data_IF_958525070888
#
_entry.id   IF_958525070888
#
_cell.length_a   1.000
_cell.length_b   1.000
_cell.length_c   1.000
_cell.angle_alpha   90.00
_cell.angle_beta   90.00
_cell.angle_gamma   90.00
#
_symmetry.space_group_name_H-M   'P 1'
#
loop_
_entity.id
_entity.type
_entity.pdbx_description
1 polymer ?
#
# COMPACT_ATOMS: atom_id res chain seq x y z
N UNK A 1 -43.75 -8.42 24.92
CA UNK A 1 -43.65 -9.34 25.87
C UNK A 1 -42.52 -10.24 25.12
N UNK A 2 -42.75 -11.22 23.74
CA UNK A 2 -42.09 -11.92 23.26
C UNK A 2 -40.33 -10.84 23.03
N UNK A 3 -40.35 -9.62 22.40
CA UNK A 3 -39.15 -8.76 22.37
C UNK A 3 -37.91 -8.44 23.64
N UNK A 4 -38.43 -8.39 24.76
CA UNK A 4 -38.09 -8.52 26.14
C UNK A 4 -37.49 -9.73 26.64
N UNK A 5 -38.12 -10.76 26.26
CA UNK A 5 -37.88 -12.60 26.85
C UNK A 5 -36.43 -12.55 25.50
N UNK A 6 -36.61 -12.36 24.31
CA UNK A 6 -35.49 -12.16 23.48
C UNK A 6 -34.01 -12.00 23.62
N UNK A 7 -34.13 -11.23 24.97
CA UNK A 7 -32.62 -10.90 25.20
C UNK A 7 -32.19 -11.35 26.41
N UNK A 8 -32.89 -12.87 26.70
CA UNK A 8 -32.37 -13.81 27.66
C UNK A 8 -32.02 -14.93 27.32
N UNK A 9 -32.82 -15.54 25.86
CA UNK A 9 -32.24 -16.31 25.48
C UNK A 9 -31.78 -16.45 24.36
N UNK A 10 -30.64 -17.54 23.45
CA UNK A 10 -30.29 -17.01 22.25
C UNK A 10 -31.01 -17.64 21.31
N UNK A 11 -31.32 -16.94 20.56
CA UNK A 11 -32.34 -16.22 19.62
C UNK A 11 -31.23 -17.84 18.02
N UNK A 12 -33.07 -18.20 17.41
CA UNK A 12 -32.48 -18.45 16.09
C UNK A 12 -33.59 -17.41 15.13
N UNK A 13 -32.69 -16.65 15.02
CA UNK A 13 -32.98 -15.72 13.62
C UNK A 13 -33.90 -16.18 12.83
N UNK A 14 -33.67 -17.23 12.26
CA UNK A 14 -34.06 -18.26 10.96
C UNK A 14 -36.00 -18.41 11.18
N UNK A 15 -35.91 -18.70 12.37
CA UNK A 15 -37.22 -18.60 13.15
C UNK A 15 -38.42 -17.78 12.56
N UNK A 16 -37.77 -16.72 13.81
CA UNK A 16 -38.06 -15.36 13.99
C UNK A 16 -37.84 -14.69 12.72
N UNK A 17 -37.18 -14.79 11.28
CA UNK A 17 -37.57 -14.28 10.00
C UNK A 17 -38.59 -15.24 9.30
N UNK A 18 -39.00 -16.35 9.36
CA UNK A 18 -40.54 -17.07 8.96
C UNK A 18 -41.47 -16.38 9.72
N UNK A 19 -41.55 -16.12 11.23
CA UNK A 19 -42.38 -15.56 11.62
C UNK A 19 -42.86 -14.45 11.52
N UNK A 20 -42.13 -13.40 11.19
CA UNK A 20 -41.96 -11.82 10.81
C UNK A 20 -42.98 -12.25 9.42
N UNK A 21 -42.58 -12.78 8.67
CA UNK A 21 -42.71 -12.89 6.82
C UNK A 21 -44.36 -13.34 7.34
N UNK A 22 -44.52 -14.31 7.74
CA UNK A 22 -45.55 -14.54 8.08
C UNK A 22 -46.50 -13.92 8.86
N UNK A 23 -45.95 -13.17 9.53
CA UNK A 23 -46.78 -11.83 9.93
C UNK A 23 -47.21 -10.60 9.57
N UNK A 24 -46.36 -10.30 8.30
CA UNK A 24 -46.18 -9.67 7.03
C UNK A 24 -47.51 -9.95 6.43
N UNK A 25 -47.61 -10.97 6.35
CA UNK A 25 -48.83 -11.79 4.98
C UNK A 25 -50.02 -11.80 5.74
N UNK A 26 -49.87 -12.17 7.13
CA UNK A 26 -51.74 -12.27 7.56
C UNK A 26 -51.96 -10.78 7.93
N UNK A 27 -51.28 -10.11 7.86
CA UNK A 27 -51.67 -8.48 8.63
C UNK A 27 -52.80 -7.99 7.44
N UNK A 28 -52.27 -8.39 5.99
CA UNK A 28 -53.15 -8.21 4.87
C UNK A 28 -52.65 -6.40 4.25
N UNK A 29 -53.59 -6.19 3.43
CA UNK A 29 -53.53 -4.91 3.16
C UNK A 29 -54.21 -3.25 4.04
N UNK A 30 -55.04 -4.10 5.13
CA UNK A 30 -56.01 -3.19 5.87
C UNK A 30 -55.13 -1.94 6.47
N UNK A 31 -55.91 -1.06 6.20
CA UNK A 31 -55.45 -0.08 7.21
C UNK A 31 -55.78 0.17 8.38
N UNK A 32 -55.15 0.62 9.55
CA UNK A 32 -54.96 0.67 10.81
C UNK A 32 -56.03 -0.33 11.46
N UNK A 33 -56.07 -1.36 11.96
CA UNK A 33 -56.82 -1.97 12.82
C UNK A 33 -56.39 -2.01 13.83
N UNK A 34 -55.74 -0.83 14.85
CA UNK A 34 -55.12 -1.11 16.04
C UNK A 34 -55.82 0.30 16.67
N UNK A 35 -56.03 -0.17 18.37
CA UNK A 35 -56.29 0.81 18.74
C UNK A 35 -55.02 1.75 19.13
N UNK A 36 -55.08 3.04 20.01
CA UNK A 36 -53.91 3.56 20.68
C UNK A 36 -52.82 3.16 21.26
N UNK A 37 -53.55 2.13 22.13
CA UNK A 37 -52.97 1.42 23.05
C UNK A 37 -52.26 0.53 22.80
N UNK A 38 -52.58 -0.35 21.73
CA UNK A 38 -51.81 -1.27 21.10
C UNK A 38 -50.98 -0.99 20.08
N UNK A 39 -51.60 0.25 19.25
CA UNK A 39 -50.08 0.82 18.53
C UNK A 39 -49.14 1.30 19.29
N UNK A 40 -48.97 1.52 20.52
CA UNK A 40 -48.13 2.55 21.54
C UNK A 40 -47.23 0.89 21.75
N UNK A 41 -48.33 -0.40 22.00
CA UNK A 41 -47.56 -1.08 22.68
C UNK A 41 -46.95 -1.96 21.10
N UNK A 42 -47.33 -1.83 20.49
CA UNK A 42 -46.44 -2.52 19.09
C UNK A 42 -45.10 -1.66 18.37
N UNK A 43 -45.20 -0.50 18.64
CA UNK A 43 -44.89 0.51 17.91
C UNK A 43 -43.30 0.38 19.17
N UNK A 44 -43.50 0.25 20.80
CA UNK A 44 -42.20 -0.03 21.53
C UNK A 44 -41.69 -1.04 21.05
N UNK A 45 -42.29 -1.98 20.83
CA UNK A 45 -42.04 -3.53 20.24
C UNK A 45 -41.07 -3.85 19.42
N UNK A 46 -41.28 -3.16 18.31
CA UNK A 46 -40.36 -2.71 17.42
C UNK A 46 -39.21 -2.14 17.39
N UNK A 47 -39.54 -1.26 18.12
CA UNK A 47 -38.09 0.21 18.67
C UNK A 47 -37.36 -0.71 19.71
N UNK A 48 -37.77 -1.39 20.44
CA UNK A 48 -36.57 -2.36 21.22
C UNK A 48 -36.44 -3.64 20.13
N UNK A 49 -36.53 -4.17 19.91
CA UNK A 49 -36.48 -5.10 18.67
C UNK A 49 -35.04 -4.88 18.01
N UNK A 50 -35.42 -3.62 17.43
CA UNK A 50 -34.64 -2.59 16.50
C UNK A 50 -33.56 -2.22 16.65
N UNK A 51 -33.47 -1.47 18.06
CA UNK A 51 -31.98 -0.97 18.92
C UNK A 51 -31.43 -1.83 19.49
N UNK A 52 -31.89 -2.89 19.66
CA UNK A 52 -30.95 -4.34 20.13
C UNK A 52 -30.31 -4.86 19.16
N UNK A 53 -31.01 -4.91 17.59
CA UNK A 53 -30.06 -5.48 16.09
C UNK A 53 -29.31 -4.82 16.34
N UNK A 54 -29.85 -3.68 15.73
CA UNK A 54 -28.69 -2.54 15.79
C UNK A 54 -27.49 -2.56 16.93
N UNK A 55 -27.44 -2.67 17.86
CA UNK A 55 -26.26 -2.62 18.62
C UNK A 55 -25.59 -4.00 18.88
N UNK A 56 -26.35 -5.42 18.16
CA UNK A 56 -25.50 -6.35 17.82
C UNK A 56 -24.66 -6.07 16.61
N UNK A 57 -25.12 -4.97 15.17
CA UNK A 57 -24.17 -4.78 14.46
C UNK A 57 -23.32 -3.95 14.58
N UNK A 58 -23.58 -3.24 15.04
CA UNK A 58 -22.57 -2.49 16.16
C UNK A 58 -21.02 -3.41 16.66
N UNK A 59 -21.25 -4.67 17.08
CA UNK A 59 -20.34 -5.78 17.56
C UNK A 59 -20.22 -6.82 16.53
N UNK A 60 -20.73 -6.72 15.33
CA UNK A 60 -20.49 -7.51 14.54
C UNK A 60 -19.32 -8.42 14.10
N UNK A 61 -18.00 -7.76 14.42
CA UNK A 61 -17.01 -8.31 14.30
C UNK A 61 -16.37 -9.05 14.84
N UNK A 62 -17.17 -9.19 16.27
CA UNK A 62 -16.90 -10.12 17.65
C UNK A 62 -18.04 -11.14 17.45
N UNK A 63 -19.34 -10.95 17.19
CA UNK A 63 -20.58 -11.85 17.50
C UNK A 63 -20.83 -12.62 16.22
N UNK A 64 -20.42 -12.16 14.93
CA UNK A 64 -20.20 -13.06 13.82
C UNK A 64 -19.08 -12.77 13.02
N UNK A 65 -17.90 -13.61 13.86
CA UNK A 65 -16.72 -13.53 12.89
C UNK A 65 -16.79 -14.22 11.30
N UNK A 66 -15.68 -13.56 10.48
CA UNK A 66 -15.33 -13.98 9.35
C UNK A 66 -15.18 -15.43 8.80
N UNK A 67 -15.53 -16.00 8.20
CA UNK A 67 -15.33 -17.31 7.84
C UNK A 67 -15.94 -18.88 9.02
N UNK A 68 -16.79 -17.92 9.88
CA UNK A 68 -17.74 -18.76 11.03
C UNK A 68 -19.01 -18.98 10.26
N UNK A 69 -19.13 -19.82 9.52
CA UNK A 69 -20.93 -20.02 8.49
C UNK A 69 -21.63 -20.43 9.42
N UNK A 70 -21.85 -21.18 10.65
CA UNK A 70 -23.28 -20.72 11.61
C UNK A 70 -23.54 -18.86 12.40
N UNK A 71 -22.35 -18.43 12.37
CA UNK A 71 -22.39 -17.10 13.00
C UNK A 71 -23.12 -16.17 11.58
N UNK A 72 -22.72 -16.12 10.65
CA UNK A 72 -22.77 -15.72 9.00
C UNK A 72 -24.16 -16.07 8.95
N UNK A 73 -24.94 -17.39 9.10
CA UNK A 73 -25.85 -17.74 9.04
C UNK A 73 -27.15 -17.18 10.00
N UNK A 74 -26.32 -16.60 11.14
CA UNK A 74 -27.59 -15.82 12.16
C UNK A 74 -27.13 -14.49 11.71
N UNK A 75 -25.82 -13.76 11.24
CA UNK A 75 -26.14 -12.36 10.88
C UNK A 75 -27.20 -12.16 9.70
N UNK A 76 -27.06 -13.05 8.21
CA UNK A 76 -28.02 -13.31 7.46
C UNK A 76 -29.23 -12.77 8.03
N UNK A 77 -29.83 -13.95 8.76
CA UNK A 77 -31.13 -13.88 9.49
C UNK A 77 -31.73 -12.38 10.13
N UNK A 78 -30.71 -12.60 10.96
CA UNK A 78 -31.16 -10.79 11.91
C UNK A 78 -31.24 -9.57 10.52
N UNK A 79 -29.92 -9.64 9.17
CA UNK A 79 -30.51 -8.49 8.50
C UNK A 79 -32.03 -8.92 7.68
N UNK A 80 -32.17 -9.87 7.45
CA UNK A 80 -33.62 -10.34 6.93
C UNK A 80 -34.46 -9.63 7.92
N UNK A 81 -34.64 -9.96 9.22
CA UNK A 81 -35.88 -9.75 10.00
C UNK A 81 -35.95 -8.19 9.62
N UNK A 82 -34.66 -7.73 10.22
CA UNK A 82 -34.53 -6.17 9.58
C UNK A 82 -35.10 -5.42 8.40
N UNK A 83 -35.35 -5.94 7.31
CA UNK A 83 -35.11 -5.92 5.97
C UNK A 83 -37.42 -5.92 6.12
N UNK A 84 -37.39 -7.12 6.48
CA UNK A 84 -38.95 -7.65 6.73
C UNK A 84 -39.80 -6.75 7.59
N UNK A 85 -39.02 -6.16 8.49
CA UNK A 85 -39.81 -5.37 9.60
C UNK A 85 -39.94 -3.98 9.38
N UNK A 86 -39.13 -3.45 8.66
CA UNK A 86 -39.31 -1.69 8.12
C UNK A 86 -40.07 -1.74 6.70
N UNK A 87 -39.71 -3.14 5.95
CA UNK A 87 -40.97 -3.31 4.90
C UNK A 87 -42.53 -3.68 5.19
N UNK A 88 -42.86 -3.52 6.45
CA UNK A 88 -43.74 -3.70 6.88
C UNK A 88 -45.05 -2.45 6.63
N UNK A 89 -46.40 -2.57 6.11
CA UNK A 89 -46.63 -0.97 6.58
C UNK A 89 -47.07 -1.26 8.40
N UNK A 90 -47.19 -2.36 8.99
CA UNK A 90 -47.02 -2.58 10.22
C UNK A 90 -46.11 -1.59 11.20
N UNK A 91 -44.95 -1.23 10.49
CA UNK A 91 -43.98 -0.82 11.20
C UNK A 91 -44.06 0.81 10.69
N UNK A 92 -43.91 1.31 9.21
CA UNK A 92 -44.03 2.47 8.83
C UNK A 92 -45.47 3.88 9.53
N UNK A 93 -46.76 3.18 9.77
CA UNK A 93 -47.49 3.69 10.61
C UNK A 93 -47.48 3.98 12.06
N UNK A 94 -46.91 3.36 12.65
CA UNK A 94 -46.68 2.83 14.40
C UNK A 94 -45.09 3.44 14.55
N UNK A 95 -43.93 3.72 13.72
CA UNK A 95 -42.53 4.37 13.91
C UNK A 95 -42.30 5.21 12.74
N UNK A 96 -43.35 6.59 12.42
CA UNK A 96 -43.65 7.10 11.30
C UNK A 96 -42.18 8.02 11.66
N UNK A 97 -41.30 8.12 12.33
CA UNK A 97 -40.23 9.23 12.41
C UNK A 97 -38.61 8.14 12.73
N UNK A 98 -39.15 6.99 12.47
CA UNK A 98 -37.94 6.45 12.34
C UNK A 98 -37.25 6.70 10.94
N UNK A 99 -35.94 6.65 10.91
CA UNK A 99 -34.82 6.15 9.69
C UNK A 99 -35.12 5.16 8.91
N UNK A 100 -35.15 5.84 7.56
CA UNK A 100 -34.78 4.33 6.50
C UNK A 100 -33.99 3.39 7.22
N UNK A 101 -33.78 1.87 7.13
CA UNK A 101 -33.63 1.00 7.26
C UNK A 101 -31.61 1.26 7.09
N UNK A 102 -31.74 1.13 6.06
CA UNK A 102 -30.14 1.87 5.67
C UNK A 102 -29.53 2.76 6.59
N UNK A 103 -30.15 3.98 6.49
CA UNK A 103 -29.35 4.95 7.26
C UNK A 103 -29.11 4.24 8.71
N UNK A 104 -29.90 3.43 9.61
CA UNK A 104 -29.67 3.22 10.47
C UNK A 104 -28.62 1.90 10.81
N UNK A 105 -28.48 0.96 9.26
CA UNK A 105 -27.70 0.23 9.60
C UNK A 105 -26.16 1.00 9.10
N UNK A 106 -26.22 2.11 8.49
CA UNK A 106 -24.77 2.82 8.31
C UNK A 106 -24.56 3.29 9.25
N UNK A 107 -25.29 3.93 10.07
CA UNK A 107 -25.10 4.92 11.49
C UNK A 107 -24.46 4.22 12.04
N UNK A 108 -25.02 2.91 12.58
CA UNK A 108 -24.49 1.62 13.33
C UNK A 108 -23.07 0.92 12.71
N UNK A 109 -23.03 0.95 11.68
CA UNK A 109 -21.70 0.17 11.08
C UNK A 109 -20.50 1.02 11.33
N UNK A 110 -20.74 2.92 11.30
CA UNK A 110 -20.31 3.70 10.99
C UNK A 110 -19.41 3.66 13.17
N UNK A 111 -20.18 3.62 13.72
CA UNK A 111 -19.72 3.45 15.25
C UNK A 111 -19.34 2.14 15.53
N UNK A 112 -20.07 1.12 15.17
CA UNK A 112 -19.37 0.01 15.59
C UNK A 112 -17.50 0.13 15.55
N UNK A 113 -17.37 0.70 14.14
CA UNK A 113 -16.34 0.63 13.44
C UNK A 113 -15.18 1.60 14.07
N UNK A 114 -15.54 3.01 14.76
CA UNK A 114 -15.11 3.78 15.92
C UNK A 114 -14.82 3.00 16.48
N UNK A 115 -15.46 2.26 17.47
CA UNK A 115 -15.29 1.96 18.46
C UNK A 115 -14.23 0.60 18.42
N UNK A 116 -14.34 -0.48 17.71
CA UNK A 116 -13.39 -1.13 16.74
C UNK A 116 -11.65 -0.21 17.12
N UNK A 117 -11.60 0.48 16.03
CA UNK A 117 -10.78 1.57 15.92
C UNK A 117 -10.13 1.43 16.82
N UNK A 118 -10.72 2.49 17.79
CA UNK A 118 -10.48 2.94 18.98
C UNK A 118 -9.51 1.64 20.24
N UNK A 119 -9.93 0.56 20.06
CA UNK A 119 -9.46 -0.46 20.72
C UNK A 119 -8.35 -0.91 19.57
N UNK A 120 -8.01 -0.89 18.62
CA UNK A 120 -6.68 -1.52 17.72
C UNK A 120 -5.89 -0.59 18.14
N UNK A 121 -6.12 1.24 18.16
CA UNK A 121 -5.40 2.38 18.72
C UNK A 121 -4.17 2.17 19.86
N UNK A 122 -5.74 1.34 20.74
CA UNK A 122 -5.11 1.59 22.25
C UNK A 122 -4.06 0.14 21.87
N UNK A 123 -4.18 -1.17 21.45
CA UNK A 123 -3.59 -2.26 21.45
C UNK A 123 -2.03 -1.38 20.64
N UNK A 124 -2.20 -0.98 19.85
CA UNK A 124 -1.09 -0.10 18.84
C UNK A 124 -0.04 0.17 19.79
N UNK A 125 -0.77 1.55 20.76
CA UNK A 125 0.01 2.17 21.57
C UNK A 125 0.38 1.46 22.96
N UNK A 126 -0.21 0.31 23.28
CA UNK A 126 0.47 -0.60 24.67
C UNK A 126 1.63 -1.01 24.00
N UNK A 127 2.13 -1.49 22.68
CA UNK A 127 2.82 -2.11 21.99
C UNK A 127 4.20 -1.14 22.05
N UNK A 128 3.62 0.04 21.94
CA UNK A 128 4.87 1.41 21.72
C UNK A 128 5.70 1.12 23.05
N UNK A 129 7.01 1.17 22.89
CA UNK A 129 8.28 1.40 23.88
C UNK A 129 8.03 2.81 23.61
N UNK A 130 9.07 3.28 24.76
CA UNK A 130 9.50 4.89 24.31
C UNK A 130 10.33 4.90 23.32
N UNK A 131 10.66 4.12 22.01
CA UNK A 131 11.96 4.53 21.13
C UNK A 131 10.74 4.32 20.03
N UNK A 132 11.57 5.18 18.81
CA UNK A 132 10.97 5.29 17.82
C UNK A 132 10.29 4.46 16.84
N UNK A 133 11.13 3.36 17.08
CA UNK A 133 11.06 1.87 16.22
C UNK A 133 9.69 1.73 16.97
N UNK A 134 9.79 0.65 18.07
CA UNK A 134 8.53 0.19 18.38
C UNK A 134 7.10 0.92 17.88
N UNK A 135 7.29 2.89 18.21
CA UNK A 135 6.63 3.08 17.69
C UNK A 135 5.55 2.96 15.99
N UNK A 136 6.71 3.51 15.06
CA UNK A 136 7.07 2.73 13.91
C UNK A 136 6.11 1.80 13.94
N UNK A 137 6.88 0.30 14.14
CA UNK A 137 6.39 -1.00 13.97
C UNK A 137 4.38 -1.05 14.91
N UNK A 138 3.82 -0.42 15.96
CA UNK A 138 2.57 -0.23 16.16
C UNK A 138 1.97 0.43 15.09
N UNK A 139 1.88 1.79 14.66
CA UNK A 139 1.99 2.07 13.38
C UNK A 139 1.68 1.15 12.08
N UNK A 140 2.36 0.15 11.64
CA UNK A 140 2.64 -0.80 10.84
C UNK A 140 1.53 -1.55 11.03
N UNK A 141 1.37 -2.52 12.22
CA UNK A 141 0.72 -3.47 12.98
C UNK A 141 -0.85 -2.78 12.91
N UNK A 142 -0.95 -1.67 13.43
CA UNK A 142 -2.34 -0.61 13.24
C UNK A 142 -2.61 -0.74 11.59
N UNK A 143 -2.16 -0.31 10.83
CA UNK A 143 -3.02 -0.48 9.65
C UNK A 143 -2.99 -1.60 8.93
N UNK A 144 -2.02 -2.48 9.00
CA UNK A 144 -2.30 -3.92 8.13
C UNK A 144 -3.23 -4.82 9.14
N UNK A 145 -3.73 -4.48 10.48
CA UNK A 145 -5.53 -4.77 11.52
C UNK A 145 -5.98 -3.84 10.29
N UNK A 146 -6.32 -2.67 10.01
CA UNK A 146 -7.23 -2.11 8.99
C UNK A 146 -7.28 -2.50 8.06
N UNK A 147 -6.38 -3.31 6.99
CA UNK A 147 -6.11 -3.56 6.01
C UNK A 147 -6.81 -5.51 5.84
N UNK A 148 -6.30 -5.91 6.57
CA UNK A 148 -6.85 -7.05 7.33
C UNK A 148 -8.81 -7.36 7.42
N UNK A 149 -9.22 -5.98 8.45
CA UNK A 149 -10.53 -6.14 8.29
C UNK A 149 -11.11 -5.20 7.28
N UNK A 150 -10.80 -4.67 6.12
CA UNK A 150 -11.51 -4.21 4.92
C UNK A 150 -11.61 -5.49 4.28
N UNK A 151 -10.57 -6.26 4.45
CA UNK A 151 -10.78 -7.13 3.15
C UNK A 151 -11.64 -8.26 3.35
N UNK A 152 -11.74 -8.92 4.88
CA UNK A 152 -12.62 -9.76 5.46
C UNK A 152 -13.54 -9.46 5.18
N UNK A 153 -14.31 -7.87 5.13
CA UNK A 153 -15.31 -7.48 5.90
C UNK A 153 -15.72 -7.14 4.39
N UNK A 154 -15.21 -6.85 3.15
CA UNK A 154 -15.29 -7.50 1.73
C UNK A 154 -15.84 -8.49 1.16
N UNK A 155 -15.01 -9.55 2.24
CA UNK A 155 -15.09 -11.13 1.03
C UNK A 155 -16.31 -11.81 1.95
N UNK A 156 -16.74 -11.29 3.51
CA UNK A 156 -17.71 -12.10 4.21
C UNK A 156 -19.06 -10.85 4.83
N UNK A 157 -19.48 -9.95 4.68
CA UNK A 157 -20.04 -8.99 5.06
C UNK A 157 -20.83 -8.20 3.90
N UNK A 158 -20.36 -7.85 2.86
CA UNK A 158 -20.60 -6.55 1.68
C UNK A 158 -21.52 -7.66 0.88
N UNK A 159 -21.23 -8.42 0.14
CA UNK A 159 -22.60 -9.13 -0.34
C UNK A 159 -23.96 -9.44 0.50
N UNK A 160 -23.71 -9.58 1.67
CA UNK A 160 -24.95 -10.40 2.50
C UNK A 160 -25.22 -8.77 3.13
N UNK A 161 -24.56 -7.71 3.39
CA UNK A 161 -25.00 -6.41 3.64
C UNK A 161 -25.93 -5.25 2.40
N UNK A 162 -25.46 -5.65 1.17
CA UNK A 162 -25.80 -5.73 0.04
C UNK A 162 -27.22 -6.06 -0.71
N UNK A 163 -27.35 -7.35 -0.84
CA UNK A 163 -27.99 -7.91 -1.24
C UNK A 163 -29.49 -8.06 -0.38
N UNK A 164 -29.20 -7.52 1.05
CA UNK A 164 -30.42 -7.77 2.10
C UNK A 164 -31.03 -6.33 1.89
N UNK A 165 -30.07 -5.39 2.06
CA UNK A 165 -30.30 -4.14 3.04
C UNK A 165 -29.75 -2.84 2.25
N UNK A 166 -29.51 -3.27 1.00
CA UNK A 166 -29.23 -2.19 0.27
C UNK A 166 -27.63 -1.37 0.68
N UNK A 167 -27.05 -1.73 1.70
CA UNK A 167 -25.82 -1.03 2.05
C UNK A 167 -24.67 -1.46 1.76
N UNK A 168 -23.90 -1.06 1.05
CA UNK A 168 -22.47 -1.18 0.81
C UNK A 168 -21.41 -1.00 2.16
N UNK A 169 -21.67 -2.04 2.40
CA UNK A 169 -20.76 -2.52 3.70
C UNK A 169 -19.39 -1.82 3.52
N UNK A 170 -18.11 -2.31 2.34
CA UNK A 170 -17.13 -2.13 2.44
C UNK A 170 -17.14 -0.51 2.10
N UNK A 171 -17.54 0.44 1.18
CA UNK A 171 -17.68 1.52 1.48
C UNK A 171 -17.84 2.22 2.10
N UNK A 172 -18.66 2.14 3.21
CA UNK A 172 -19.18 2.57 5.06
C UNK A 172 -17.98 2.26 5.64
N UNK A 173 -17.33 1.58 5.71
CA UNK A 173 -16.27 0.88 6.73
C UNK A 173 -15.09 1.31 6.21
N UNK A 174 -15.12 1.25 5.21
CA UNK A 174 -13.31 2.06 4.27
C UNK A 174 -13.67 3.63 4.54
N UNK A 175 -14.66 4.16 4.42
CA UNK A 175 -14.46 5.86 4.29
C UNK A 175 -14.63 6.36 5.89
N UNK A 176 -15.32 4.99 6.32
CA UNK A 176 -15.17 5.55 8.12
C UNK A 176 -13.42 5.35 8.58
N UNK A 177 -12.81 4.57 8.08
CA UNK A 177 -11.55 4.06 8.60
C UNK A 177 -10.40 5.31 8.32
N UNK A 178 -10.62 5.49 6.75
CA UNK A 178 -10.12 6.48 6.39
C UNK A 178 -10.22 7.59 6.49
N UNK A 179 -11.32 8.24 7.13
CA UNK A 179 -11.34 9.48 8.08
C UNK A 179 -10.63 9.53 9.58
N UNK A 180 -10.72 8.60 10.16
CA UNK A 180 -10.28 8.24 11.15
C UNK A 180 -8.40 8.11 11.10
N UNK A 181 -7.88 7.41 10.01
CA UNK A 181 -6.43 7.19 9.86
C UNK A 181 -6.05 8.52 9.32
N UNK A 182 -6.87 9.61 8.63
CA UNK A 182 -6.14 10.98 8.61
C UNK A 182 -6.43 12.11 9.80
N UNK A 183 -7.79 11.72 10.16
CA UNK A 183 -7.60 12.75 11.67
C UNK A 183 -6.94 12.58 12.49
N UNK A 184 -6.57 10.99 13.10
CA UNK A 184 -5.65 10.71 14.29
C UNK A 184 -4.42 10.41 14.40
N UNK A 185 -4.00 9.24 12.34
CA UNK A 185 -3.01 8.68 12.51
C UNK A 185 -1.63 9.53 11.64
N UNK A 186 -2.60 10.58 10.75
CA UNK A 186 -1.71 11.18 9.92
C UNK A 186 -0.56 11.86 10.61
N UNK A 187 -1.05 12.65 11.66
CA UNK A 187 0.25 13.63 12.57
C UNK A 187 1.27 12.73 12.78
N UNK A 188 0.42 11.51 13.99
CA UNK A 188 1.72 10.22 14.11
C UNK A 188 2.90 10.18 12.80
N UNK A 189 2.29 9.45 12.12
CA UNK A 189 2.96 9.21 10.57
C UNK A 189 3.85 10.13 10.78
N UNK A 190 3.58 11.14 10.21
CA UNK A 190 4.31 12.33 9.75
C UNK A 190 5.07 12.43 10.89
N UNK A 191 5.06 12.92 11.97
CA UNK A 191 6.09 13.23 13.45
C UNK A 191 7.06 12.22 13.22
N UNK A 192 6.67 10.98 13.20
CA UNK A 192 7.20 9.49 13.31
C UNK A 192 8.08 9.63 12.48
N UNK A 193 7.73 10.37 10.82
CA UNK A 193 9.34 10.20 9.54
C UNK A 193 9.86 11.44 10.42
N UNK A 194 9.31 12.42 10.70
CA UNK A 194 10.43 13.83 10.82
C UNK A 194 11.16 14.21 12.08
N UNK A 195 10.92 13.15 13.02
CA UNK A 195 12.08 13.24 14.46
C UNK A 195 13.04 11.91 14.58
N UNK A 196 13.01 10.97 13.19
CA UNK A 196 13.95 10.43 13.41
C UNK A 196 15.28 10.97 13.04
N UNK A 197 16.30 11.09 13.91
CA UNK A 197 17.67 11.61 13.74
C UNK A 197 18.20 10.83 12.98
N UNK A 198 18.10 10.73 11.46
CA UNK A 198 18.95 10.20 10.46
C UNK A 198 20.35 10.43 10.04
N UNK A 199 21.62 10.34 10.95
CA UNK A 199 22.60 10.53 10.20
C UNK A 199 22.78 9.51 8.91
N UNK A 200 23.15 9.61 8.45
CA UNK A 200 23.56 8.30 7.26
C UNK A 200 24.84 7.84 7.62
N UNK A 201 24.64 6.51 8.09
CA UNK A 201 25.55 5.77 8.07
C UNK A 201 25.37 4.23 7.19
N UNK A 202 26.67 4.44 6.21
CA UNK A 202 27.16 3.45 5.29
C UNK A 202 27.05 2.32 5.65
N UNK A 203 27.30 1.59 7.30
CA UNK A 203 27.16 0.41 7.40
C UNK A 203 26.60 -0.35 7.08
N UNK A 204 26.03 -1.21 6.49
CA UNK A 204 24.81 -2.13 6.30
C UNK A 204 24.35 -3.02 7.42
N UNK A 205 24.87 -2.57 8.11
CA UNK A 205 24.03 -3.09 10.04
C UNK A 205 24.03 -1.64 10.94
N UNK A 206 23.93 -0.71 10.16
CA UNK A 206 23.07 0.20 10.58
C UNK A 206 22.25 0.59 11.09
N UNK A 207 21.84 1.04 12.45
CA UNK A 207 20.53 1.62 13.61
C UNK A 207 19.88 2.22 11.93
N UNK A 208 20.49 2.66 10.76
CA UNK A 208 19.71 4.24 9.87
C UNK A 208 18.47 3.30 9.12
N UNK A 209 19.91 2.51 8.43
CA UNK A 209 18.98 1.49 7.25
C UNK A 209 18.03 0.31 8.10
N UNK A 210 18.13 0.17 9.41
CA UNK A 210 16.93 -0.73 9.54
C UNK A 210 15.83 0.67 10.33
N UNK A 211 15.81 1.73 10.25
CA UNK A 211 14.78 2.76 10.45
C UNK A 211 13.97 3.03 8.98
N UNK A 212 14.92 3.00 8.21
CA UNK A 212 14.95 3.66 7.09
C UNK A 212 13.62 2.30 6.14
N UNK A 213 14.13 0.76 6.34
CA UNK A 213 12.98 -0.12 5.65
C UNK A 213 12.10 -0.11 6.83
N UNK A 214 12.15 -0.05 8.38
CA UNK A 214 10.07 0.05 9.06
C UNK A 214 10.06 0.67 8.10
N UNK A 215 10.00 2.25 8.23
CA UNK A 215 9.44 3.60 7.21
C UNK A 215 8.56 3.20 6.01
N UNK A 216 9.68 2.21 5.33
CA UNK A 216 9.11 1.79 3.89
C UNK A 216 8.00 1.26 3.99
N UNK A 217 8.18 0.14 4.89
CA UNK A 217 7.29 -1.10 5.68
C UNK A 217 5.83 -0.19 5.93
N UNK A 218 6.06 1.02 6.80
CA UNK A 218 4.67 1.66 6.85
C UNK A 218 4.01 2.17 5.87
N UNK A 219 5.09 3.08 4.65
CA UNK A 219 4.86 3.60 3.71
C UNK A 219 3.60 2.30 2.60
N UNK A 220 4.43 0.78 2.88
CA UNK A 220 3.66 0.05 1.76
C UNK A 220 2.74 -0.11 2.71
N UNK A 221 2.55 -0.52 3.35
CA UNK A 221 1.30 -1.02 4.42
C UNK A 221 -0.04 0.26 4.17
N UNK A 222 0.47 1.54 4.19
CA UNK A 222 -0.53 2.83 4.21
C UNK A 222 -0.92 2.77 2.31
N UNK A 223 0.16 2.59 1.38
CA UNK A 223 -0.41 2.41 0.07
C UNK A 223 -1.57 1.52 -0.34
N UNK A 224 -1.09 0.04 0.34
CA UNK A 224 -2.17 -1.15 0.26
C UNK A 224 -3.72 -0.28 0.94
N UNK A 225 -3.41 0.25 2.25
CA UNK A 225 -5.40 0.61 2.45
C UNK A 225 -5.37 1.41 1.76
N UNK A 226 -4.98 2.43 1.11
CA UNK A 226 -5.45 3.30 0.41
C UNK A 226 -5.51 2.99 -0.67
N UNK A 227 -5.44 1.50 -1.52
CA UNK A 227 -5.33 1.26 -2.57
C UNK A 227 -7.29 0.57 -2.51
N UNK A 228 -7.60 0.52 -1.48
CA UNK A 228 -9.12 0.45 -1.26
C UNK A 228 -10.56 1.53 -1.71
N UNK A 229 -9.88 2.72 -2.02
CA UNK A 229 -10.40 3.45 -2.90
C UNK A 229 -10.72 3.45 -4.45
N UNK A 230 -10.10 2.79 -4.79
CA UNK A 230 -10.19 2.19 -6.40
C UNK A 230 -11.73 1.90 -6.29
N UNK A 231 -12.21 0.94 -5.60
CA UNK A 231 -13.24 -0.02 -5.45
C UNK A 231 -14.29 0.83 -5.24
N UNK A 232 -13.98 1.86 -4.83
CA UNK A 232 -14.88 3.74 -4.69
C UNK A 232 -16.16 3.86 -5.75
N UNK A 233 -17.32 4.26 -5.70
CA UNK A 233 -17.89 5.14 -6.94
C UNK A 233 -17.21 6.20 -7.31
N UNK A 234 -16.89 6.94 -8.31
CA UNK A 234 -16.26 8.39 -8.35
C UNK A 234 -16.87 9.41 -7.76
N UNK A 235 -18.15 8.96 -7.13
CA UNK A 235 -18.51 10.15 -6.08
C UNK A 235 -18.26 10.33 -5.03
N UNK A 236 -17.78 9.52 -4.49
CA UNK A 236 -17.46 9.31 -3.04
C UNK A 236 -16.20 9.25 -2.94
N UNK A 237 -15.20 9.33 -4.15
CA UNK A 237 -14.07 9.45 -4.04
C UNK A 237 -12.97 10.82 -3.59
N UNK A 238 -14.19 11.60 -4.01
CA UNK A 238 -14.01 13.31 -3.48
C UNK A 238 -14.11 13.64 -2.15
N UNK A 239 -14.35 12.45 -1.04
CA UNK A 239 -14.54 13.21 0.03
C UNK A 239 -13.46 12.69 1.27
N UNK A 240 -12.77 12.51 0.39
CA UNK A 240 -10.98 11.33 1.04
C UNK A 240 -10.70 12.14 1.53
N UNK A 241 -10.02 11.96 3.01
CA UNK A 241 -8.94 12.47 3.29
C UNK A 241 -7.59 12.59 3.22
N UNK A 242 -7.21 11.23 2.77
CA UNK A 242 -5.94 10.72 2.83
C UNK A 242 -5.74 11.54 1.14
N UNK A 243 -5.95 11.69 0.02
CA UNK A 243 -4.95 12.42 -1.09
C UNK A 243 -3.80 12.42 -0.87
N UNK A 244 -3.46 13.18 0.05
CA UNK A 244 -2.06 13.71 0.18
C UNK A 244 -1.08 12.62 0.79
N UNK A 245 -1.60 11.91 1.44
CA UNK A 245 -0.42 11.07 2.35
C UNK A 245 1.02 11.01 1.86
N UNK A 246 1.13 10.67 0.73
CA UNK A 246 2.48 10.76 0.46
C UNK A 246 3.50 11.65 0.49
N UNK A 247 3.06 13.11 1.14
CA UNK A 247 3.29 14.16 1.67
C UNK A 247 4.04 14.16 3.10
N UNK A 248 3.52 12.76 3.92
CA UNK A 248 3.83 12.74 5.05
C UNK A 248 5.35 12.07 5.01
N UNK A 249 5.78 11.45 3.78
CA UNK A 249 6.85 10.82 3.27
C UNK A 249 7.85 11.78 3.06
N UNK A 250 7.52 12.41 2.59
CA UNK A 250 8.64 13.28 1.34
C UNK A 250 9.97 13.63 2.15
N UNK A 251 10.23 13.86 3.00
CA UNK A 251 11.60 13.53 3.62
C UNK A 251 12.42 12.51 3.61
N UNK A 252 11.59 11.47 4.12
CA UNK A 252 11.74 10.32 3.83
C UNK A 252 12.53 9.06 3.10
N UNK A 253 11.22 9.74 2.44
CA UNK A 253 11.55 9.32 0.53
C UNK A 253 13.35 9.45 0.32
N UNK A 254 13.61 10.46 0.57
CA UNK A 254 15.37 10.64 0.50
C UNK A 254 16.34 10.08 0.92
N UNK A 255 15.65 9.09 2.42
CA UNK A 255 16.88 8.47 2.98
C UNK A 255 16.94 6.85 2.36
N UNK A 256 15.39 6.60 1.45
CA UNK A 256 15.13 5.12 0.96
C UNK A 256 16.32 5.15 -0.30
N UNK A 257 16.46 6.33 -1.19
CA UNK A 257 17.47 6.71 -1.86
C UNK A 257 19.04 6.69 -1.26
N UNK A 258 19.34 7.60 -0.25
CA UNK A 258 20.80 7.09 0.51
C UNK A 258 20.95 5.46 0.33
N UNK A 259 20.36 4.75 1.23
CA UNK A 259 19.80 3.31 1.44
C UNK A 259 19.91 2.07 0.21
N UNK A 260 19.40 2.94 -0.91
CA UNK A 260 19.42 2.31 -2.20
C UNK A 260 20.66 2.27 -2.70
N UNK A 261 21.15 3.37 -2.66
CA UNK A 261 22.85 3.50 -3.41
C UNK A 261 23.60 2.86 -2.74
N UNK A 262 23.75 3.05 -1.20
CA UNK A 262 24.50 2.25 -0.21
C UNK A 262 24.23 0.31 -0.67
N UNK A 263 23.20 0.06 -0.54
CA UNK A 263 23.46 -1.31 -0.80
C UNK A 263 23.47 -1.75 -2.48
N UNK A 264 23.01 -0.66 -3.22
CA UNK A 264 23.78 -1.00 -5.07
C UNK A 264 25.10 -1.10 -4.99
N UNK A 265 25.89 -0.16 -4.33
CA UNK A 265 27.18 0.30 -4.33
C UNK A 265 27.69 -1.43 -3.87
N UNK A 266 27.77 -2.02 -2.23
CA UNK A 266 28.12 -2.88 -1.90
C UNK A 266 27.63 -4.21 -2.71
N UNK A 267 26.28 -4.25 -3.41
CA UNK A 267 26.68 -5.78 -4.22
C UNK A 267 27.00 -5.60 -5.33
N UNK A 268 27.48 -4.62 -5.75
CA UNK A 268 28.15 -4.43 -7.60
C UNK A 268 29.78 -4.44 -6.81
N UNK A 269 30.30 -4.20 -5.66
CA UNK A 269 31.59 -4.51 -5.44
C UNK A 269 31.55 -5.89 -5.09
N UNK A 270 30.84 -6.59 -4.41
CA UNK A 270 30.94 -7.86 -3.75
C UNK A 270 30.88 -8.91 -5.38
N UNK A 271 29.54 -8.10 -6.35
CA UNK A 271 29.50 -9.07 -7.35
C UNK A 271 31.00 -9.41 -8.25
N UNK A 272 31.45 -7.70 -8.71
CA UNK A 272 32.99 -8.06 -9.35
C UNK A 272 34.29 -8.85 -8.44
N UNK A 273 34.32 -8.53 -6.78
CA UNK A 273 35.00 -9.25 -6.09
C UNK A 273 34.57 -11.09 -6.31
N UNK A 274 33.69 -10.97 -6.02
CA UNK A 274 33.21 -13.30 -6.52
C UNK A 274 33.23 -13.52 -8.35
N UNK A 275 33.76 -12.84 -8.81
CA UNK A 275 33.80 -12.59 -10.25
C UNK A 275 34.93 -13.48 -10.94
N UNK A 276 35.00 -14.30 -11.40
CA UNK A 276 36.38 -15.38 -11.91
C UNK A 276 36.48 -14.52 -13.49
N UNK A 277 35.87 -13.85 -14.10
CA UNK A 277 35.82 -13.34 -15.09
C UNK A 277 36.46 -14.18 -16.40
N UNK A 278 35.14 -15.05 -16.18
CA UNK A 278 35.47 -16.37 -17.52
C UNK A 278 34.61 -16.15 -18.00
N UNK A 279 34.00 -16.88 -19.35
CA UNK A 279 32.75 -17.17 -20.12
C UNK A 279 32.23 -18.30 -19.62
N UNK A 280 30.64 -17.87 -19.41
CA UNK A 280 29.91 -18.68 -18.61
C UNK A 280 29.65 -20.12 -19.71
N UNK A 281 29.37 -19.86 -20.81
CA UNK A 281 29.35 -20.67 -21.76
C UNK A 281 29.51 -19.87 -23.27
N UNK A 282 29.34 -20.94 -24.59
CA UNK A 282 30.19 -20.48 -25.98
C UNK A 282 28.83 -18.60 -26.57
N UNK A 283 27.95 -18.74 -25.66
CA UNK A 283 27.23 -18.02 -26.47
C UNK A 283 26.90 -16.73 -25.50
N UNK A 284 27.16 -16.71 -24.45
CA UNK A 284 27.44 -15.43 -23.48
C UNK A 284 28.40 -14.91 -23.54
N UNK A 285 29.01 -13.92 -23.67
CA UNK A 285 30.20 -13.26 -24.00
C UNK A 285 30.74 -11.93 -22.45
N UNK A 286 29.99 -12.26 -21.92
CA UNK A 286 29.98 -11.17 -20.17
C UNK A 286 29.76 -12.11 -19.46
N UNK A 287 30.47 -12.03 -18.12
CA UNK A 287 30.66 -12.91 -17.10
C UNK A 287 29.27 -12.80 -16.20
N UNK A 288 28.99 -13.31 -14.50
CA UNK A 288 28.10 -13.71 -13.82
C UNK A 288 27.70 -12.16 -13.40
N UNK A 289 29.04 -10.90 -12.73
CA UNK A 289 29.29 -9.55 -12.02
C UNK A 289 27.88 -8.93 -12.97
N UNK A 290 28.08 -8.68 -14.67
CA UNK A 290 27.36 -7.82 -15.28
C UNK A 290 26.28 -8.03 -15.32
N UNK A 291 25.98 -9.54 -15.18
CA UNK A 291 24.18 -9.72 -14.91
C UNK A 291 23.42 -9.94 -13.44
N UNK A 292 24.75 -9.97 -12.85
CA UNK A 292 24.20 -9.08 -10.75
C UNK A 292 24.07 -7.90 -10.73
N UNK A 293 25.07 -7.00 -11.67
CA UNK A 293 24.86 -5.67 -11.54
C UNK A 293 23.62 -4.83 -12.68
N UNK A 294 23.06 -5.71 -13.38
CA UNK A 294 21.97 -5.53 -14.50
C UNK A 294 20.82 -5.77 -13.61
N UNK A 295 20.95 -7.03 -12.77
CA UNK A 295 19.92 -7.22 -12.04
C UNK A 295 19.39 -6.32 -10.70
N UNK A 296 20.61 -6.06 -10.19
CA UNK A 296 20.71 -4.64 -9.22
C UNK A 296 20.16 -3.55 -9.38
N UNK A 297 20.39 -3.09 -10.80
CA UNK A 297 19.41 -1.67 -10.98
C UNK A 297 18.17 -2.02 -11.43
N UNK A 298 17.51 -3.59 -12.49
CA UNK A 298 16.46 -3.71 -12.09
C UNK A 298 15.21 -3.94 -10.52
N UNK A 299 16.18 -3.92 -9.78
CA UNK A 299 16.21 -4.04 -8.34
C UNK A 299 15.51 -2.39 -7.85
N UNK A 300 16.42 -1.52 -8.38
CA UNK A 300 16.11 0.35 -7.75
C UNK A 300 15.28 0.40 -8.93
N UNK A 301 14.62 0.13 -10.42
CA UNK A 301 14.12 0.61 -10.78
C UNK A 301 12.14 0.15 -10.37
N UNK A 302 12.44 -1.17 -9.86
CA UNK A 302 11.58 -2.30 -9.12
C UNK A 302 10.96 -1.40 -7.96
N UNK A 303 11.92 -0.89 -7.14
CA UNK A 303 11.47 0.17 -6.18
C UNK A 303 10.69 1.33 -6.25
N UNK A 304 11.40 1.60 -6.92
CA UNK A 304 10.87 3.28 -7.85
C UNK A 304 9.60 3.05 -8.05
N UNK A 305 9.05 1.75 -8.97
CA UNK A 305 7.72 2.12 -9.41
C UNK A 305 6.70 1.10 -8.05
N UNK A 306 7.22 0.69 -7.17
CA UNK A 306 6.02 0.02 -6.01
C UNK A 306 6.17 1.19 -5.31
N UNK A 307 6.95 2.76 -4.86
CA UNK A 307 6.50 3.06 -4.60
C UNK A 307 5.09 4.28 -5.14
N UNK A 308 4.85 4.09 -6.43
CA UNK A 308 3.85 4.46 -6.61
C UNK A 308 3.31 5.86 -6.44
N UNK A 309 4.18 6.68 -6.98
CA UNK A 309 4.40 7.89 -5.92
C UNK A 309 3.13 8.44 -6.47
N UNK A 310 2.01 9.24 -6.29
CA UNK A 310 0.76 9.94 -7.09
C UNK A 310 0.99 11.35 -7.46
N UNK A 311 2.22 12.02 -7.31
CA UNK A 311 2.38 13.22 -8.04
C UNK A 311 3.61 13.35 -8.60
N UNK A 312 3.05 13.12 -10.31
CA UNK A 312 3.78 12.94 -11.25
C UNK A 312 4.67 14.03 -11.19
N UNK A 313 4.28 15.29 -11.22
CA UNK A 313 4.97 16.79 -11.37
C UNK A 313 6.44 16.70 -10.39
N UNK A 314 6.21 16.31 -8.93
CA UNK A 314 6.77 15.97 -7.48
C UNK A 314 7.67 15.02 -8.13
N UNK A 315 7.57 14.18 -8.66
CA UNK A 315 7.94 12.92 -9.23
C UNK A 315 9.51 12.89 -9.56
N UNK A 316 9.54 13.88 -9.92
CA UNK A 316 10.70 14.54 -11.02
C UNK A 316 12.20 14.16 -10.25
N UNK A 317 11.97 15.16 -9.28
CA UNK A 317 13.71 14.85 -8.10
C UNK A 317 14.22 13.51 -7.72
N UNK A 318 12.48 12.81 -7.52
CA UNK A 318 13.20 11.31 -7.21
C UNK A 318 13.48 10.31 -8.28
N UNK A 319 12.68 10.23 -9.47
CA UNK A 319 13.05 10.09 -10.52
C UNK A 319 14.70 10.22 -11.41
N UNK A 320 14.66 11.50 -11.13
CA UNK A 320 16.54 11.79 -11.48
C UNK A 320 17.39 11.35 -10.27
N UNK A 321 16.79 10.90 -8.86
CA UNK A 321 17.88 10.71 -7.80
C UNK A 321 17.85 8.71 -8.42
N UNK A 322 16.75 8.43 -8.85
CA UNK A 322 17.09 6.56 -8.86
C UNK A 322 17.59 7.12 -10.49
N UNK A 323 17.64 7.32 -11.60
CA UNK A 323 18.68 7.79 -12.55
C UNK A 323 20.36 8.09 -11.83
N UNK A 324 20.61 8.57 -11.41
CA UNK A 324 21.48 9.27 -10.69
C UNK A 324 22.27 7.98 -9.78
N UNK A 325 21.36 6.90 -9.26
CA UNK A 325 22.01 6.46 -8.76
C UNK A 325 22.18 4.66 -9.80
N UNK A 326 21.26 4.61 -10.67
CA UNK A 326 22.05 3.73 -11.87
C UNK A 326 23.18 4.59 -12.75
N UNK A 327 23.23 5.52 -13.20
CA UNK A 327 24.59 5.90 -13.99
C UNK A 327 25.57 5.73 -13.28
N UNK A 328 25.61 6.48 -11.74
CA UNK A 328 26.66 6.42 -10.66
C UNK A 328 27.51 4.68 -10.36
N UNK A 329 26.29 3.88 -10.20
CA UNK A 329 26.53 2.26 -10.20
C UNK A 329 27.37 2.17 -11.34
N UNK A 330 26.94 2.48 -12.78
CA UNK A 330 27.36 2.37 -13.89
C UNK A 330 28.73 2.40 -13.96
N UNK A 331 28.87 3.34 -13.96
CA UNK A 331 30.64 4.30 -13.72
C UNK A 331 31.33 3.40 -12.82
N UNK A 332 30.77 3.61 -11.42
CA UNK A 332 31.53 2.80 -10.21
C UNK A 332 31.66 0.97 -10.63
N UNK A 333 30.72 0.36 -11.63
CA UNK A 333 31.26 -1.23 -11.58
C UNK A 333 32.12 -1.02 -12.60
N UNK A 334 32.18 -0.40 -13.70
CA UNK A 334 33.19 0.13 -15.01
C UNK A 334 34.71 -0.04 -14.53
N UNK A 335 34.74 1.02 -12.92
CA UNK A 335 35.85 1.35 -12.53
C UNK A 335 36.15 -0.14 -11.55
N UNK A 336 35.32 -0.86 -11.33
CA UNK A 336 35.53 -1.86 -10.61
C UNK A 336 36.49 -3.23 -11.54
N UNK A 337 35.60 -2.81 -12.67
CA UNK A 337 36.15 -4.08 -13.44
C UNK A 337 37.72 -4.06 -13.88
N UNK A 338 37.73 -2.31 -14.25
CA UNK A 338 38.85 -2.24 -14.46
C UNK A 338 40.33 -2.27 -13.39
N UNK A 339 40.08 -1.82 -12.77
CA UNK A 339 40.63 -2.43 -11.13
C UNK A 339 40.99 -3.89 -10.42
N UNK A 340 39.93 -5.02 -11.11
CA UNK A 340 40.49 -6.36 -10.93
C UNK A 340 41.50 -6.72 -12.29
N UNK A 341 41.05 -6.27 -13.46
CA UNK A 341 41.47 -6.28 -14.92
C UNK A 341 42.96 -6.23 -14.41
N UNK A 342 43.21 -4.89 -14.20
CA UNK A 342 44.65 -4.63 -13.69
C UNK A 342 45.65 -5.48 -12.60
N UNK A 343 44.75 -6.34 -11.68
CA UNK A 343 45.31 -7.02 -10.72
C UNK A 343 45.47 -7.77 -11.58
N UNK A 344 44.56 -8.58 -12.25
CA UNK A 344 44.60 -10.06 -13.07
C UNK A 344 45.94 -9.93 -14.09
N UNK A 345 46.34 -8.66 -14.90
CA UNK A 345 47.12 -8.41 -15.56
C UNK A 345 48.93 -8.52 -14.76
N UNK A 346 48.75 -7.76 -13.70
CA UNK A 346 50.35 -7.80 -12.99
C UNK A 346 49.87 -9.08 -12.14
N UNK A 347 49.38 -10.04 -12.34
CA UNK A 347 50.06 -10.97 -11.23
C UNK A 347 50.15 -12.64 -12.72
N UNK A 348 49.78 -12.73 -13.87
CA UNK A 348 50.12 -13.34 -14.82
C UNK A 348 51.29 -12.74 -16.09
N UNK A 349 51.62 -14.48 -16.33
CA UNK A 349 51.96 -14.18 -17.77
C UNK A 349 51.74 -13.87 -18.95
N UNK A 350 51.71 -12.68 -19.82
CA UNK A 350 51.17 -11.93 -20.73
C UNK A 350 50.07 -12.70 -21.85
N UNK A 351 50.36 -14.10 -22.13
CA UNK A 351 49.39 -15.18 -22.88
C UNK A 351 48.18 -15.64 -22.53
N UNK A 352 47.67 -15.53 -20.92
CA UNK A 352 46.17 -15.55 -20.71
C UNK A 352 45.28 -14.62 -20.07
N UNK A 353 46.19 -13.40 -20.84
CA UNK A 353 45.25 -11.89 -20.52
C UNK A 353 43.90 -11.74 -21.24
N UNK A 354 44.09 -12.23 -22.82
CA UNK A 354 43.49 -11.24 -23.89
C UNK A 354 41.86 -12.08 -23.82
N UNK A 355 41.93 -13.38 -23.56
CA UNK A 355 40.16 -13.06 -22.71
C UNK A 355 39.79 -12.43 -21.85
N UNK A 356 40.00 -12.34 -20.88
CA UNK A 356 39.60 -11.67 -19.10
C UNK A 356 39.62 -9.91 -19.91
N UNK A 357 40.37 -9.31 -20.80
CA UNK A 357 40.49 -8.45 -21.55
C UNK A 357 38.82 -7.98 -22.17
N UNK A 358 39.21 -9.25 -23.18
CA UNK A 358 37.37 -8.84 -23.91
C UNK A 358 35.87 -8.93 -23.33
N UNK A 359 36.33 -9.95 -22.09
CA UNK A 359 35.18 -10.02 -21.15
C UNK A 359 34.57 -9.25 -20.16
N UNK A 360 36.26 -8.73 -19.85
CA UNK A 360 35.82 -7.16 -18.84
C UNK A 360 35.04 -6.19 -19.92
N UNK A 361 35.45 -5.75 -21.60
CA UNK A 361 35.16 -5.19 -22.05
C UNK A 361 33.25 -5.69 -22.86
N UNK A 362 33.30 -6.54 -22.52
CA UNK A 362 31.84 -7.13 -22.77
C UNK A 362 30.64 -6.93 -21.87
N UNK A 363 31.64 -7.19 -20.07
CA UNK A 363 30.85 -6.74 -18.71
C UNK A 363 30.70 -5.13 -19.20
N UNK A 364 31.08 -4.34 -19.04
CA UNK A 364 31.37 -3.07 -19.33
C UNK A 364 30.15 -2.58 -20.48
N UNK A 365 30.09 -3.12 -21.44
CA UNK A 365 29.06 -3.04 -22.57
C UNK A 365 27.83 -3.14 -21.73
N UNK A 366 27.57 -4.53 -21.55
CA UNK A 366 26.41 -4.94 -21.05
C UNK A 366 25.95 -4.34 -20.22
N UNK A 367 26.40 -3.48 -19.08
CA UNK A 367 25.82 -3.20 -18.05
C UNK A 367 25.57 -1.62 -18.82
N UNK A 368 26.47 -1.07 -19.78
CA UNK A 368 25.86 0.30 -20.34
C UNK A 368 24.51 0.12 -20.96
N UNK A 369 24.39 -0.92 -21.59
CA UNK A 369 23.09 -1.34 -22.36
C UNK A 369 22.31 -1.14 -21.29
N UNK A 370 21.92 -1.27 -20.20
CA UNK A 370 20.76 -0.88 -19.13
C UNK A 370 21.01 0.59 -19.37
N UNK A 371 21.33 1.32 -19.62
CA UNK A 371 21.17 2.81 -19.66
C UNK A 371 19.92 3.21 -20.96
N UNK A 372 20.38 2.70 -21.50
CA UNK A 372 19.44 2.98 -22.88
C UNK A 372 17.97 2.75 -22.36
N UNK A 373 17.07 1.74 -22.25
CA UNK A 373 15.65 2.22 -22.21
C UNK A 373 15.25 2.76 -20.76
N UNK A 374 16.21 3.48 -19.92
CA UNK A 374 15.82 3.69 -18.45
C UNK A 374 15.27 5.02 -18.86
N UNK A 375 15.41 6.14 -19.76
CA UNK A 375 13.88 7.03 -20.00
C UNK A 375 12.76 6.49 -20.20
N UNK A 376 12.64 5.66 -20.67
CA UNK A 376 11.13 4.84 -20.98
C UNK A 376 10.37 4.33 -20.03
N UNK A 377 11.80 3.14 -19.31
CA UNK A 377 11.71 2.76 -18.42
C UNK A 377 11.02 3.78 -17.07
N UNK A 378 11.32 4.83 -16.65
CA UNK A 378 10.87 5.65 -15.63
C UNK A 378 9.87 7.06 -16.14
N UNK A 379 9.54 6.72 -17.12
CA UNK A 379 8.16 7.85 -17.65
C UNK A 379 8.94 8.91 -17.58
N UNK A 380 10.01 9.14 -18.06
CA UNK A 380 10.30 10.47 -18.13
C UNK A 380 9.42 11.48 -18.42
N UNK A 381 9.05 11.02 -19.99
CA UNK A 381 8.31 11.90 -20.63
C UNK A 381 6.69 12.21 -20.29
N UNK A 382 6.20 11.44 -19.70
CA UNK A 382 5.17 11.80 -18.69
C UNK A 382 5.28 12.86 -17.69
N UNK A 383 6.40 12.42 -16.75
CA UNK A 383 6.47 13.41 -16.21
C UNK A 383 7.38 15.07 -16.30
N UNK A 384 7.51 14.97 -17.34
CA UNK A 384 8.11 16.55 -18.39
C UNK A 384 6.77 16.58 -18.45
N UNK A 385 5.54 16.10 -19.12
CA UNK A 385 4.48 17.24 -19.49
C UNK A 385 3.57 16.97 -18.15
N UNK A 386 3.93 16.60 -17.65
CA UNK A 386 3.08 16.86 -15.95
C UNK A 386 4.03 18.14 -15.83
N UNK A 387 5.16 18.40 -15.74
CA UNK A 387 5.67 19.47 -15.66
C UNK A 387 5.56 20.97 -16.08
N UNK A 388 5.20 20.47 -17.59
CA UNK A 388 5.15 21.90 -18.19
C UNK A 388 4.35 22.35 -17.85
N UNK A 389 2.87 21.36 -17.51
CA UNK A 389 1.58 21.78 -17.12
C UNK A 389 1.76 22.45 -15.79
N UNK A 390 2.68 22.44 -14.99
CA UNK A 390 2.49 22.60 -13.83
C UNK A 390 3.43 24.02 -13.56
N UNK A 391 4.53 23.79 -13.86
CA UNK A 391 5.70 24.75 -14.12
C UNK A 391 6.03 25.85 -15.29
N UNK A 392 5.63 25.20 -16.48
CA UNK A 392 5.95 25.86 -17.78
C UNK A 392 7.01 25.00 -18.61
N UNK A 393 7.33 25.73 -19.56
CA UNK A 393 7.93 24.65 -20.46
C UNK A 393 9.60 24.91 -20.32
N UNK A 394 10.03 26.21 -20.07
CA UNK A 394 11.29 26.24 -19.78
C UNK A 394 11.93 25.32 -18.33
N UNK A 395 11.21 25.12 -17.61
CA UNK A 395 11.09 24.37 -16.64
C UNK A 395 11.85 23.13 -16.98
N UNK A 396 10.43 22.41 -17.59
CA UNK A 396 10.48 21.18 -18.07
C UNK A 396 11.61 20.59 -19.00
N UNK A 397 11.79 21.51 -20.03
CA UNK A 397 12.98 21.23 -20.52
C UNK A 397 14.56 21.62 -20.09
N UNK A 398 14.21 22.27 -19.51
CA UNK A 398 15.61 22.26 -17.90
C UNK A 398 15.97 20.84 -17.27
N UNK A 399 14.75 20.35 -16.79
CA UNK A 399 15.04 18.78 -16.33
C UNK A 399 14.76 17.70 -17.58
N UNK A 400 14.59 18.02 -18.62
CA UNK A 400 14.92 17.04 -19.82
C UNK A 400 16.35 16.83 -20.47
N UNK A 401 16.71 17.83 -20.28
CA UNK A 401 18.15 18.50 -20.22
C UNK A 401 19.46 17.43 -19.66
N UNK A 402 18.63 17.95 -17.96
CA UNK A 402 19.74 17.27 -16.91
C UNK A 402 19.89 15.47 -17.13
N UNK A 403 18.78 15.09 -17.63
CA UNK A 403 18.48 13.67 -17.50
C UNK A 403 19.38 12.91 -18.86
N UNK A 404 19.25 14.04 -19.28
CA UNK A 404 20.01 13.30 -21.12
C UNK A 404 21.80 13.88 -20.63
N UNK A 405 21.81 14.93 -19.91
CA UNK A 405 23.47 15.63 -19.92
C UNK A 405 24.23 13.82 -18.83
N UNK A 406 22.94 13.49 -17.65
CA UNK A 406 23.80 12.45 -16.88
C UNK A 406 23.79 11.49 -17.73
N UNK A 407 22.83 10.61 -18.59
CA UNK A 407 23.11 9.41 -19.04
C UNK A 407 24.15 9.90 -20.43
N UNK A 408 24.28 10.56 -20.99
CA UNK A 408 25.57 10.91 -21.86
C UNK A 408 26.81 10.94 -21.55
N UNK A 409 26.75 11.57 -19.85
CA UNK A 409 28.02 12.06 -19.23
C UNK A 409 28.70 10.43 -18.69
N UNK A 410 27.38 9.57 -18.48
CA UNK A 410 27.88 8.28 -18.04
C UNK A 410 28.16 7.26 -18.86
N UNK A 411 27.99 7.40 -20.26
CA UNK A 411 28.18 6.93 -21.34
C UNK A 411 29.43 6.91 -21.73
N UNK A 412 29.86 8.57 -22.03
CA UNK A 412 30.79 8.76 -22.39
C UNK A 412 32.36 8.03 -21.06
N UNK A 413 32.09 8.37 -19.83
CA UNK A 413 33.13 8.16 -18.70
C UNK A 413 32.98 6.02 -18.90
N UNK A 414 31.92 5.47 -19.35
CA UNK A 414 32.38 3.80 -19.66
C UNK A 414 33.11 3.51 -20.70
N UNK A 415 32.57 4.59 -21.68
CA UNK A 415 32.68 4.33 -22.93
C UNK A 415 34.63 4.67 -23.27
N UNK A 416 35.26 5.93 -22.01
CA UNK A 416 36.16 6.28 -22.07
C UNK A 416 37.05 4.90 -21.50
N UNK A 417 36.60 4.36 -20.56
CA UNK A 417 37.42 3.29 -19.77
C UNK A 417 37.59 1.92 -20.80
N UNK A 418 36.96 1.98 -21.37
CA UNK A 418 36.72 0.66 -22.56
C UNK A 418 37.82 1.10 -23.55
N UNK A 419 37.92 2.24 -23.87
CA UNK A 419 38.70 2.47 -24.96
C UNK A 419 40.06 2.58 -24.61
N UNK A 420 40.27 3.15 -22.90
CA UNK A 420 41.74 2.96 -22.25
C UNK A 420 42.05 1.75 -22.49
N UNK A 421 41.18 0.49 -21.94
CA UNK A 421 41.64 -0.62 -22.20
C UNK A 421 41.81 -1.14 -23.51
N UNK A 422 41.29 -0.85 -24.66
CA UNK A 422 41.70 -1.48 -25.65
C UNK A 422 43.25 -0.76 -26.41
N UNK A 423 43.39 1.06 -25.63
CA UNK A 423 44.83 1.59 -26.22
C UNK A 423 45.91 0.70 -25.61
N UNK A 424 45.26 0.48 -24.00
CA UNK A 424 46.80 -0.45 -23.59
C UNK A 424 47.03 -1.84 -23.90
N UNK A 425 46.47 -2.76 -25.13
CA UNK A 425 46.44 -3.25 -25.11
C UNK A 425 46.72 -3.73 -27.05
N UNK A 426 47.39 -1.90 -27.59
CA UNK A 426 47.71 -1.80 -28.63
C UNK A 426 48.78 -1.31 -28.56
N UNK A 427 49.87 -1.07 -27.13
CA UNK A 427 50.72 -0.34 -27.07
C UNK A 427 51.85 -1.77 -25.93
N UNK A 428 51.13 -2.45 -26.33
CA UNK A 428 52.02 -3.67 -25.21
C UNK A 428 51.79 -5.27 -26.48
#
# INVERSE_FOLDING_TARGET
MYSRQLMEVPLDYALLYQLLDDLSRAWGEQENPLSRDEEAALAESFNIFLDFSLKLMQKHRDLFPPGNTLAQHKLTHLLKCLSVLHGQKAFKWCCPFRHDLHVEITNSLKKGTVDWFNTQLALAELQTKKDSKSTLRGLIDLINALNNDIYKGYKYYNEEFESITGVSYSVVIYKQLEKMVGDMIGYRIQDACTNVDMEPDENPESEYIATATIMFELYMALQEFIKFRDNLPLEEKKNLTLINYHLWFKDTVHHWFIVAKAKCQIRLKKAVELDKVTFLDNYVKHSTSAVDTATCFVQIKTFWRQLAWPDSAGSFAFVLKVIEIICEGTVYYAKLCQQKLQKIIDGEKQKDVTEQLCITMNNMEYVLQTLRPLEEEMGVEQIIKALNLNQGGCTANQCRETIYDMLNKSEDDVTGKIFSIICGMVEK
#
